data_IF_487339723300
#
_entry.id   IF_487339723300
#
_cell.length_a   1.000
_cell.length_b   1.000
_cell.length_c   1.000
_cell.angle_alpha   90.00
_cell.angle_beta   90.00
_cell.angle_gamma   90.00
#
_symmetry.space_group_name_H-M   'P 1'
#
loop_
_entity.id
_entity.type
_entity.pdbx_description
1 polymer ?
#
# COMPACT_ATOMS: atom_id res chain seq x y z
N UNK A 1 -18.79 -27.39 5.55
CA UNK A 1 -17.61 -26.83 5.61
C UNK A 1 -16.59 -27.31 6.46
N UNK A 2 -15.39 -27.74 6.11
CA UNK A 2 -14.42 -28.34 6.67
C UNK A 2 -13.43 -27.73 6.98
N UNK A 3 -13.50 -27.14 8.70
CA UNK A 3 -12.50 -26.06 9.42
C UNK A 3 -10.86 -27.42 9.10
N UNK A 4 -9.98 -26.44 8.72
CA UNK A 4 -8.76 -27.32 8.56
C UNK A 4 -7.95 -27.29 9.89
N UNK A 5 -7.72 -28.22 10.20
CA UNK A 5 -7.73 -28.79 12.34
C UNK A 5 -6.07 -28.44 12.15
N UNK A 6 -5.29 -28.81 11.31
CA UNK A 6 -3.35 -29.15 11.40
C UNK A 6 -2.67 -27.92 10.47
N UNK A 7 -1.94 -27.40 10.78
CA UNK A 7 -0.79 -26.30 10.29
C UNK A 7 -0.54 -26.49 8.67
N UNK A 8 -0.45 -28.20 8.38
CA UNK A 8 -0.45 -28.48 7.15
C UNK A 8 -1.38 -28.39 6.16
N UNK A 9 -2.45 -28.81 6.48
CA UNK A 9 -3.95 -27.96 5.87
C UNK A 9 -4.11 -26.87 5.62
N UNK A 10 -3.51 -25.68 6.75
CA UNK A 10 -3.79 -24.63 6.38
C UNK A 10 -2.46 -23.90 5.34
N UNK A 11 -1.71 -24.24 5.73
CA UNK A 11 -0.02 -24.28 4.34
C UNK A 11 -1.28 -24.34 3.03
N UNK A 12 -1.47 -25.54 2.68
CA UNK A 12 -2.36 -26.05 1.52
C UNK A 12 -3.11 -25.50 0.79
N UNK A 13 -4.38 -24.77 2.14
CA UNK A 13 -4.85 -24.14 1.53
C UNK A 13 -4.69 -22.51 1.26
N UNK A 14 -3.60 -22.17 1.87
CA UNK A 14 -2.73 -20.72 1.43
C UNK A 14 -2.29 -21.10 0.12
N UNK A 15 -1.98 -22.13 -0.11
CA UNK A 15 -1.28 -22.39 -1.58
C UNK A 15 -2.18 -22.48 -2.53
N UNK A 16 -3.11 -23.09 -2.28
CA UNK A 16 -4.45 -22.90 -3.07
C UNK A 16 -4.82 -21.83 -3.88
N UNK A 17 -5.38 -21.03 -2.55
CA UNK A 17 -5.63 -19.49 -2.85
C UNK A 17 -4.82 -18.54 -3.53
N UNK A 18 -3.68 -18.88 -3.54
CA UNK A 18 -2.60 -17.75 -4.22
C UNK A 18 -2.32 -18.56 -6.00
N UNK A 19 -2.82 -19.97 -5.87
CA UNK A 19 -2.42 -20.26 -6.57
C UNK A 19 -4.02 -19.93 -8.16
N UNK A 20 -5.60 -19.72 -7.31
CA UNK A 20 -6.56 -19.54 -7.66
C UNK A 20 -6.38 -18.01 -8.31
N UNK A 21 -5.57 -17.04 -7.09
CA UNK A 21 -5.89 -15.85 -7.26
C UNK A 21 -4.85 -15.38 -8.81
N UNK A 22 -3.45 -16.39 -8.49
CA UNK A 22 -2.69 -16.13 -9.96
C UNK A 22 -3.66 -16.14 -11.24
N UNK A 23 -4.20 -17.32 -11.29
CA UNK A 23 -4.81 -18.36 -12.52
C UNK A 23 -6.14 -16.58 -12.92
N UNK A 24 -6.46 -15.98 -12.02
CA UNK A 24 -7.90 -15.04 -11.91
C UNK A 24 -7.09 -13.83 -12.38
N UNK A 25 -6.12 -13.34 -12.08
CA UNK A 25 -5.23 -12.39 -12.69
C UNK A 25 -4.75 -12.52 -14.34
N UNK A 26 -4.21 -14.01 -14.47
CA UNK A 26 -3.72 -14.56 -15.90
C UNK A 26 -5.27 -14.29 -16.91
N UNK A 27 -6.35 -14.65 -16.62
CA UNK A 27 -7.29 -14.80 -17.35
C UNK A 27 -7.69 -13.17 -17.70
N UNK A 28 -7.62 -12.28 -16.63
CA UNK A 28 -7.81 -10.44 -16.70
C UNK A 28 -7.00 -10.12 -17.24
N UNK A 29 -5.80 -10.35 -17.62
CA UNK A 29 -4.88 -9.85 -18.52
C UNK A 29 -5.16 -10.03 -19.51
N UNK A 30 -5.30 -11.35 -20.12
CA UNK A 30 -5.57 -11.82 -21.19
C UNK A 30 -6.71 -11.43 -22.06
N UNK A 31 -7.70 -11.19 -21.09
CA UNK A 31 -8.93 -10.47 -21.53
C UNK A 31 -8.57 -9.04 -22.03
N UNK A 32 -8.04 -8.43 -21.12
CA UNK A 32 -7.75 -6.71 -21.15
C UNK A 32 -6.85 -6.44 -22.39
N UNK A 33 -5.91 -7.47 -22.84
CA UNK A 33 -4.91 -8.00 -24.39
C UNK A 33 -5.65 -7.58 -25.13
N UNK A 34 -6.44 -8.84 -25.49
CA UNK A 34 -8.01 -9.02 -26.12
C UNK A 34 -8.52 -7.71 -26.91
N UNK A 35 -9.30 -7.00 -25.85
CA UNK A 35 -9.68 -5.64 -25.76
C UNK A 35 -8.90 -4.70 -26.45
N UNK A 36 -7.26 -4.42 -26.19
CA UNK A 36 -6.88 -3.40 -26.76
C UNK A 36 -6.40 -3.66 -28.43
N UNK A 37 -6.29 -5.31 -28.01
CA UNK A 37 -6.03 -5.78 -29.57
C UNK A 37 -7.22 -5.17 -30.63
N UNK A 38 -8.27 -5.37 -30.67
CA UNK A 38 -9.69 -5.13 -30.96
C UNK A 38 -9.21 -3.59 -31.34
N UNK A 39 -9.68 -2.74 -29.83
CA UNK A 39 -9.25 -0.98 -30.59
C UNK A 39 -8.13 -0.71 -31.35
N UNK A 40 -7.02 -1.28 -31.22
CA UNK A 40 -5.97 -0.73 -32.39
C UNK A 40 -5.83 -1.27 -33.43
N UNK A 41 -6.91 -2.46 -34.08
CA UNK A 41 -7.24 -2.51 -35.61
C UNK A 41 -8.13 -2.18 -35.58
N UNK A 42 -9.20 -1.18 -34.87
CA UNK A 42 -10.03 -0.06 -35.13
C UNK A 42 -9.83 0.91 -35.43
N UNK A 43 -8.58 1.38 -35.06
CA UNK A 43 -8.13 2.84 -35.21
C UNK A 43 -6.90 3.19 -36.33
N UNK A 44 -6.48 1.92 -37.24
CA UNK A 44 -5.52 1.89 -38.28
C UNK A 44 -6.12 1.97 -39.48
N UNK A 45 -7.65 1.76 -39.89
CA UNK A 45 -8.22 2.19 -40.97
C UNK A 45 -8.83 3.32 -41.14
N UNK A 46 -8.88 4.33 -40.90
CA UNK A 46 -8.78 5.28 -40.84
C UNK A 46 -7.89 7.11 -41.16
N UNK A 47 -6.43 6.53 -41.29
CA UNK A 47 -5.35 7.44 -41.12
C UNK A 47 -4.36 7.50 -42.49
N UNK A 48 -5.27 7.44 -43.52
CA UNK A 48 -4.56 7.79 -44.72
C UNK A 48 -4.57 9.13 -45.35
N UNK A 49 -3.30 9.70 -45.33
CA UNK A 49 -3.47 11.39 -46.36
C UNK A 49 -2.90 12.54 -45.35
N UNK A 50 -1.84 12.91 -46.01
CA UNK A 50 -0.96 14.46 -46.73
C UNK A 50 0.23 14.70 -45.82
N UNK A 51 1.04 14.14 -46.69
CA UNK A 51 2.27 14.81 -47.26
C UNK A 51 2.91 16.11 -46.16
N UNK A 52 4.30 15.61 -46.59
CA UNK A 52 5.34 16.40 -47.07
C UNK A 52 5.93 18.05 -46.27
N UNK A 53 7.27 17.91 -46.09
CA UNK A 53 8.46 18.85 -46.01
C UNK A 53 8.97 19.75 -44.91
N UNK A 54 10.03 19.63 -44.36
CA UNK A 54 11.34 19.87 -45.56
C UNK A 54 12.80 20.02 -44.21
N UNK A 55 13.41 19.74 -43.96
CA UNK A 55 14.68 19.96 -43.64
C UNK A 55 15.15 20.77 -42.41
N UNK A 56 15.75 20.75 -41.95
CA UNK A 56 17.51 21.01 -41.46
C UNK A 56 18.31 20.56 -40.93
N UNK A 57 19.20 20.22 -41.06
CA UNK A 57 21.04 19.93 -40.14
C UNK A 57 21.51 21.49 -39.66
N UNK A 58 22.03 20.82 -38.20
CA UNK A 58 23.00 21.71 -37.68
C UNK A 58 23.61 20.74 -37.00
N UNK A 59 24.84 20.33 -36.89
CA UNK A 59 26.16 19.45 -36.27
C UNK A 59 26.54 20.68 -35.39
N UNK A 60 27.14 20.32 -34.42
CA UNK A 60 28.59 21.32 -33.76
C UNK A 60 28.86 20.49 -32.95
N UNK A 61 30.21 19.39 -33.77
CA UNK A 61 31.61 19.63 -32.61
C UNK A 61 31.96 20.78 -32.33
N UNK A 62 32.93 20.12 -30.90
CA UNK A 62 34.00 20.47 -30.23
C UNK A 62 34.39 20.25 -29.01
N UNK A 63 35.31 19.54 -28.81
CA UNK A 63 36.87 19.61 -28.59
C UNK A 63 37.45 18.96 -27.29
N UNK A 64 38.13 17.79 -26.87
CA UNK A 64 39.35 17.71 -26.13
C UNK A 64 40.23 18.73 -25.72
N UNK A 65 40.63 18.86 -24.36
CA UNK A 65 41.81 18.76 -23.82
C UNK A 65 42.01 18.18 -22.49
N UNK A 66 43.27 17.32 -22.55
CA UNK A 66 44.13 16.80 -21.60
C UNK A 66 44.97 17.72 -21.20
N UNK A 67 45.17 17.52 -19.87
CA UNK A 67 46.44 18.57 -19.35
C UNK A 67 46.62 17.40 -18.55
N UNK A 68 48.20 16.63 -18.31
CA UNK A 68 48.89 15.96 -17.62
C UNK A 68 49.64 16.87 -16.39
N UNK A 69 49.73 16.59 -15.15
CA UNK A 69 50.62 17.46 -14.87
C UNK A 69 50.97 16.29 -13.47
N UNK A 70 52.41 15.35 -13.36
CA UNK A 70 52.89 15.05 -12.51
C UNK A 70 53.41 15.67 -11.14
N UNK A 71 52.98 15.26 -10.33
CA UNK A 71 54.24 15.45 -9.18
C UNK A 71 54.03 14.49 -7.99
N UNK A 72 55.33 13.82 -7.77
CA UNK A 72 55.90 12.56 -7.11
C UNK A 72 55.88 13.34 -5.84
N UNK A 73 55.37 12.83 -4.80
CA UNK A 73 55.85 13.26 -3.34
C UNK A 73 56.08 12.11 -2.51
N UNK A 74 57.42 11.52 -2.53
CA UNK A 74 57.49 10.97 -0.88
C UNK A 74 57.05 11.16 0.12
N UNK A 75 56.50 9.82 0.66
CA UNK A 75 55.35 10.55 2.34
C UNK A 75 55.97 8.97 2.60
N UNK A 76 56.45 8.45 3.45
CA UNK A 76 56.94 7.57 4.57
C UNK A 76 55.67 7.46 5.39
N UNK A 77 55.55 6.02 5.34
CA UNK A 77 54.40 5.48 5.69
C UNK A 77 54.33 4.75 7.35
N UNK A 78 54.52 5.39 8.14
CA UNK A 78 54.28 4.87 9.29
C UNK A 78 52.98 3.53 9.56
N UNK A 79 53.10 2.55 9.62
CA UNK A 79 52.21 1.57 9.76
C UNK A 79 51.23 1.56 11.15
N UNK A 80 50.19 2.18 11.21
CA UNK A 80 49.00 2.28 12.07
C UNK A 80 48.27 1.13 11.88
N UNK A 81 48.47 -0.31 12.63
CA UNK A 81 47.38 -1.05 12.64
C UNK A 81 46.21 -0.91 13.17
N UNK A 82 45.04 -0.70 12.57
CA UNK A 82 43.83 -0.32 13.00
C UNK A 82 43.23 -1.80 12.76
N UNK A 83 42.90 -1.88 13.99
CA UNK A 83 42.12 -3.07 14.39
C UNK A 83 40.13 -2.90 14.18
N UNK A 84 40.35 -3.11 13.16
CA UNK A 84 38.84 -3.29 12.06
C UNK A 84 37.93 -4.52 12.72
N UNK A 85 37.18 -3.93 13.93
CA UNK A 85 36.05 -4.75 14.59
C UNK A 85 35.12 -5.02 13.52
N UNK A 86 34.94 -5.91 13.15
CA UNK A 86 33.39 -5.94 11.48
C UNK A 86 32.41 -6.14 12.81
N UNK A 87 32.23 -5.65 12.89
CA UNK A 87 30.52 -5.37 13.52
C UNK A 87 29.81 -6.15 12.71
N UNK A 88 29.50 -7.44 13.05
CA UNK A 88 28.49 -8.18 12.60
C UNK A 88 27.01 -7.79 12.18
N UNK A 89 26.45 -7.39 11.01
CA UNK A 89 25.32 -6.88 11.02
C UNK A 89 24.51 -8.22 10.70
N UNK A 90 23.75 -8.03 12.18
CA UNK A 90 23.09 -9.20 12.06
C UNK A 90 21.72 -8.92 11.04
N UNK A 91 21.05 -9.63 9.93
CA UNK A 91 20.58 -9.17 9.47
C UNK A 91 19.01 -10.20 9.59
N UNK A 92 17.80 -9.20 10.22
CA UNK A 92 17.00 -10.12 10.73
C UNK A 92 16.32 -11.05 9.73
N UNK A 93 16.19 -12.23 9.77
CA UNK A 93 15.61 -13.05 8.57
C UNK A 93 14.46 -12.81 8.11
N UNK A 94 14.31 -13.15 6.76
CA UNK A 94 13.02 -12.07 5.72
C UNK A 94 12.58 -13.68 5.35
N UNK A 95 10.94 -13.66 5.11
CA UNK A 95 10.72 -14.71 4.36
C UNK A 95 10.87 -13.84 2.78
N UNK A 96 10.29 -14.80 2.14
CA UNK A 96 10.71 -14.63 0.54
C UNK A 96 9.78 -13.87 -0.01
N UNK A 97 8.22 -14.01 0.47
CA UNK A 97 6.98 -13.01 0.29
C UNK A 97 7.47 -11.76 0.09
N UNK A 98 7.99 -11.62 1.55
CA UNK A 98 8.03 -10.38 2.46
C UNK A 98 9.59 -9.37 1.78
N UNK A 99 10.45 -10.25 1.33
CA UNK A 99 11.09 -9.74 0.38
C UNK A 99 11.20 -9.46 -1.11
N UNK A 100 10.47 -9.86 -1.32
CA UNK A 100 10.12 -9.91 -3.04
C UNK A 100 9.05 -8.58 -3.20
N UNK A 101 8.28 -8.46 -2.18
CA UNK A 101 7.19 -7.24 -1.92
C UNK A 101 7.86 -6.00 -1.72
N UNK A 102 8.70 -6.07 -1.05
CA UNK A 102 9.45 -4.79 -0.58
C UNK A 102 10.14 -4.36 -1.57
N UNK A 103 11.76 -5.59 -2.16
CA UNK A 103 12.37 -5.06 -3.13
C UNK A 103 11.32 -4.51 -4.41
N UNK A 104 9.97 -5.33 -5.02
CA UNK A 104 9.32 -4.78 -5.90
C UNK A 104 9.49 -2.97 -5.43
N UNK A 105 8.95 -2.70 -4.92
CA UNK A 105 8.40 -1.30 -3.99
C UNK A 105 9.65 -0.37 -3.85
N UNK A 106 10.76 -0.96 -4.27
CA UNK A 106 12.10 -0.25 -3.91
C UNK A 106 12.21 0.60 -1.99
N UNK A 107 11.56 -0.33 -1.21
CA UNK A 107 11.84 -0.25 0.07
C UNK A 107 12.58 -1.35 0.93
N UNK A 108 13.62 -0.88 1.26
CA UNK A 108 14.81 -1.49 2.05
C UNK A 108 13.81 -2.10 3.40
N UNK A 109 13.99 -2.90 4.01
CA UNK A 109 13.65 -3.49 5.22
C UNK A 109 14.29 -2.45 6.37
N UNK A 110 14.84 -1.56 6.07
CA UNK A 110 15.26 -0.45 7.11
C UNK A 110 14.40 0.68 7.65
N UNK A 111 13.21 0.28 6.39
CA UNK A 111 11.96 1.50 6.11
C UNK A 111 11.23 1.25 7.22
N UNK A 112 10.76 -0.36 7.71
CA UNK A 112 10.18 -0.56 7.81
C UNK A 112 10.51 -0.49 10.19
N UNK A 113 11.84 0.29 10.37
CA UNK A 113 11.85 1.39 11.43
C UNK A 113 11.77 -0.13 12.40
N UNK A 114 11.04 0.13 13.74
CA UNK A 114 10.72 -0.54 15.06
C UNK A 114 9.44 -1.39 14.65
N UNK A 115 8.82 -1.18 13.71
CA UNK A 115 7.52 -2.07 13.47
C UNK A 115 8.18 -3.48 13.38
N UNK A 116 6.92 -4.15 13.85
CA UNK A 116 6.81 -5.46 14.07
C UNK A 116 5.85 -6.11 13.24
N UNK A 117 4.89 -5.37 12.73
CA UNK A 117 3.79 -5.79 11.58
C UNK A 117 3.24 -5.35 10.66
N UNK A 118 3.25 -5.83 9.46
CA UNK A 118 3.29 -5.41 8.28
C UNK A 118 1.69 -5.55 7.66
N UNK A 119 1.27 -5.13 7.35
CA UNK A 119 -0.42 -5.47 5.42
C UNK A 119 0.62 -5.02 4.55
N UNK A 120 0.56 -5.39 3.57
CA UNK A 120 1.02 -5.64 2.19
C UNK A 120 -0.12 -5.68 1.46
N UNK A 121 -0.44 -5.02 0.65
CA UNK A 121 -1.31 -4.75 -0.12
C UNK A 121 -0.56 -4.79 -1.26
N UNK A 122 -1.01 -6.12 -2.45
CA UNK A 122 -0.31 -5.86 -3.79
C UNK A 122 -1.34 -5.67 -4.98
N UNK A 123 -1.73 -4.75 -5.64
CA UNK A 123 -2.72 -4.63 -6.46
C UNK A 123 -2.79 -5.02 -7.74
N UNK A 124 -3.86 -5.08 -8.76
CA UNK A 124 -4.13 -5.41 -10.50
C UNK A 124 -5.36 -4.68 -10.57
N UNK A 125 -5.07 -3.34 -10.91
CA UNK A 125 -6.42 -3.04 -11.23
C UNK A 125 -6.80 -2.83 -9.62
N UNK A 126 -8.74 -2.49 -10.00
CA UNK A 126 -9.15 -2.66 -8.30
C UNK A 126 -9.26 -4.04 -7.27
N UNK A 127 -8.60 -5.04 -7.81
CA UNK A 127 -8.58 -6.43 -7.12
C UNK A 127 -7.15 -6.01 -6.80
N UNK A 128 -6.95 -6.95 -5.56
CA UNK A 128 -5.59 -6.93 -4.15
C UNK A 128 -5.63 -8.34 -3.74
N UNK A 129 -4.53 -8.67 -3.29
CA UNK A 129 -4.16 -9.33 -2.43
C UNK A 129 -3.90 -8.98 -1.10
N UNK A 130 -3.81 -9.36 -0.13
CA UNK A 130 -3.39 -8.77 1.57
C UNK A 130 -2.66 -9.36 2.21
N UNK A 131 -1.76 -9.23 2.31
CA UNK A 131 -1.10 -10.08 3.32
C UNK A 131 -0.83 -9.50 4.56
N UNK A 132 -0.07 -10.56 5.90
CA UNK A 132 0.19 -9.97 6.78
C UNK A 132 1.28 -10.62 7.48
N UNK A 133 2.18 -9.99 7.68
CA UNK A 133 3.83 -10.07 7.80
C UNK A 133 3.55 -9.42 9.49
N UNK A 134 4.63 -10.54 10.30
CA UNK A 134 5.03 -10.42 11.90
C UNK A 134 6.52 -10.72 11.87
N UNK A 135 6.68 -9.69 12.99
CA UNK A 135 8.66 -10.17 12.80
C UNK A 135 8.29 -10.60 14.48
N UNK A 136 9.20 -12.06 14.52
CA UNK A 136 8.96 -12.65 15.97
C UNK A 136 11.11 -13.05 16.13
N UNK A 137 11.36 -13.76 16.84
CA UNK A 137 12.75 -14.40 17.05
C UNK A 137 13.40 -15.12 16.16
N UNK A 138 13.14 -15.43 14.88
CA UNK A 138 12.92 -16.11 14.04
C UNK A 138 13.07 -15.06 12.51
N UNK A 139 12.49 -13.90 13.13
CA UNK A 139 13.01 -12.66 11.91
C UNK A 139 11.19 -12.47 11.62
N UNK A 140 10.72 -12.12 10.37
CA UNK A 140 9.82 -11.66 9.87
C UNK A 140 9.08 -12.84 8.82
N UNK A 141 7.55 -13.13 9.31
CA UNK A 141 6.95 -14.22 8.81
C UNK A 141 5.47 -13.59 8.43
N UNK A 142 5.03 -14.77 7.08
CA UNK A 142 3.95 -14.35 6.72
C UNK A 142 2.85 -15.14 7.77
N UNK A 143 1.71 -14.38 8.20
CA UNK A 143 0.35 -15.05 9.27
C UNK A 143 -0.79 -14.97 8.41
N UNK A 144 -0.79 -14.70 7.53
CA UNK A 144 -2.32 -14.60 6.68
C UNK A 144 -2.11 -13.83 5.11
N UNK A 145 -3.06 -14.00 4.15
CA UNK A 145 -2.94 -13.85 3.12
C UNK A 145 -4.48 -13.33 2.71
N UNK A 146 -4.76 -12.26 2.41
CA UNK A 146 -6.89 -12.87 2.13
C UNK A 146 -7.02 -12.20 0.33
N UNK A 147 -8.02 -12.17 -0.06
CA UNK A 147 -8.24 -11.05 -1.21
C UNK A 147 -8.78 -10.43 -0.76
N UNK A 148 -8.82 -9.01 -1.58
CA UNK A 148 -9.61 -7.55 -1.25
C UNK A 148 -9.72 -7.16 -2.48
N UNK A 149 -10.13 -6.25 -2.08
CA UNK A 149 -10.30 -4.71 -3.54
C UNK A 149 -9.39 -3.27 -2.54
N UNK A 150 -9.17 -2.94 -3.75
CA UNK A 150 -8.85 -1.17 -3.43
C UNK A 150 -9.81 -0.15 -4.18
N UNK A 151 -9.26 1.49 -4.21
CA UNK A 151 -9.97 2.27 -5.26
C UNK A 151 -9.85 1.56 -6.22
N UNK A 152 -11.45 1.92 -7.56
CA UNK A 152 -12.01 2.07 -8.41
C UNK A 152 -10.81 2.05 -9.21
N UNK A 153 -9.75 3.08 -9.50
CA UNK A 153 -8.48 3.51 -10.45
C UNK A 153 -7.37 2.72 -9.87
N UNK A 154 -7.18 2.20 -9.28
CA UNK A 154 -6.18 0.85 -8.77
C UNK A 154 -5.24 1.42 -7.33
N UNK A 155 -3.88 1.63 -7.58
CA UNK A 155 -3.33 2.70 -6.24
C UNK A 155 -2.06 3.04 -7.25
N UNK A 156 -2.03 4.06 -6.54
CA UNK A 156 -2.05 5.69 -7.14
C UNK A 156 -0.81 6.29 -6.12
N UNK A 157 0.55 7.28 -6.91
CA UNK A 157 1.22 7.92 -6.28
C UNK A 157 0.50 9.73 -6.38
N UNK A 158 -0.32 9.35 -6.92
CA UNK A 158 -1.31 10.69 -7.41
C UNK A 158 -2.90 10.40 -6.67
N UNK A 159 -2.93 10.29 -5.72
CA UNK A 159 -3.93 10.03 -4.86
C UNK A 159 -4.45 11.13 -4.44
N UNK A 160 -5.58 11.65 -4.64
CA UNK A 160 -6.29 13.24 -3.81
C UNK A 160 -7.76 12.83 -3.64
N UNK A 161 -8.55 13.86 -3.23
CA UNK A 161 -10.07 14.01 -3.27
C UNK A 161 -10.52 13.84 -4.99
N UNK A 162 -11.68 12.98 -4.79
CA UNK A 162 -12.64 13.33 -6.24
C UNK A 162 -11.45 12.17 -6.87
N UNK A 163 -10.50 11.48 -6.59
CA UNK A 163 -10.10 10.18 -7.39
C UNK A 163 -10.23 8.97 -6.78
N UNK A 164 -11.15 8.07 -6.87
CA UNK A 164 -11.09 6.81 -6.82
C UNK A 164 -9.43 5.85 -6.73
N UNK A 165 -8.45 6.13 -6.23
CA UNK A 165 -7.34 5.72 -6.46
C UNK A 165 -7.16 5.81 -4.88
N UNK A 166 -6.39 4.44 -4.49
CA UNK A 166 -5.82 4.03 -3.19
C UNK A 166 -4.70 4.60 -3.21
N UNK A 167 -3.84 5.11 -1.78
CA UNK A 167 -2.35 6.30 -2.01
C UNK A 167 -1.66 4.92 -1.85
N UNK A 168 -0.52 5.39 -2.99
CA UNK A 168 0.47 4.28 -3.03
C UNK A 168 1.51 4.86 -1.90
N UNK A 169 2.17 3.66 -1.37
CA UNK A 169 3.28 4.07 -0.24
C UNK A 169 2.93 3.32 1.04
N UNK A 170 3.84 3.43 2.00
CA UNK A 170 4.06 2.92 3.38
C UNK A 170 3.59 3.96 4.12
N UNK A 171 2.41 3.47 5.02
CA UNK A 171 1.80 3.96 6.02
C UNK A 171 1.66 3.06 7.23
N UNK A 172 1.47 4.41 8.74
CA UNK A 172 1.20 3.55 9.77
C UNK A 172 -0.09 3.28 9.65
N UNK A 173 -0.71 2.49 10.44
CA UNK A 173 -1.95 2.00 11.11
C UNK A 173 -2.56 3.29 12.27
N UNK A 174 -3.69 3.34 12.36
CA UNK A 174 -3.79 4.50 13.35
C UNK A 174 -5.27 3.44 14.35
N UNK A 175 -5.90 4.04 14.86
CA UNK A 175 -7.09 3.72 15.52
C UNK A 175 -8.15 2.56 14.87
N UNK A 176 -8.51 1.78 15.61
CA UNK A 176 -9.77 1.11 14.84
C UNK A 176 -10.69 1.71 15.18
N UNK A 177 -12.14 1.36 14.48
CA UNK A 177 -13.42 1.77 14.75
C UNK A 177 -14.18 0.57 14.32
N UNK A 178 -15.49 0.77 14.60
CA UNK A 178 -16.83 -0.46 13.81
C UNK A 178 -18.14 -0.26 14.85
N UNK A 179 -18.98 -1.19 14.22
CA UNK A 179 -20.64 -1.13 14.91
C UNK A 179 -20.42 -1.54 16.16
N UNK A 180 -19.28 -2.62 16.02
CA UNK A 180 -19.72 -3.78 17.47
C UNK A 180 -18.86 -2.91 18.81
N UNK A 181 -19.18 -3.75 19.45
CA UNK A 181 -18.73 -2.87 20.99
C UNK A 181 -17.66 -4.07 21.65
N UNK A 182 -16.41 -3.90 20.90
CA UNK A 182 -15.02 -4.16 21.02
C UNK A 182 -14.57 -4.00 22.18
N UNK A 183 -13.60 -4.77 23.30
CA UNK A 183 -12.94 -4.51 24.15
C UNK A 183 -11.91 -5.23 24.08
N UNK A 184 -11.54 -6.42 23.59
CA UNK A 184 -10.57 -6.92 23.79
C UNK A 184 -9.38 -7.08 22.51
N UNK A 185 -9.34 -6.15 21.94
CA UNK A 185 -8.69 -5.40 20.87
C UNK A 185 -7.30 -4.85 21.78
N UNK A 186 -5.98 -4.78 21.09
CA UNK A 186 -4.66 -4.76 21.16
C UNK A 186 -4.21 -3.33 20.78
N UNK A 187 -5.26 -2.59 19.92
CA UNK A 187 -4.67 -1.43 19.57
C UNK A 187 -6.47 -0.13 20.17
N UNK A 188 -6.19 0.51 20.08
CA UNK A 188 -7.03 1.51 20.37
C UNK A 188 -8.31 1.60 19.43
N UNK A 189 -9.52 1.43 19.86
CA UNK A 189 -10.73 0.98 19.46
C UNK A 189 -11.97 2.23 19.40
N UNK A 190 -12.93 2.64 18.53
CA UNK A 190 -13.74 3.73 18.96
C UNK A 190 -15.24 3.05 17.99
N UNK A 191 -16.08 2.88 19.19
CA UNK A 191 -17.52 2.36 18.54
C UNK A 191 -18.04 3.21 17.94
N UNK A 192 -18.98 3.11 16.48
CA UNK A 192 -19.54 3.97 15.91
C UNK A 192 -21.05 4.36 16.75
N UNK A 193 -21.01 5.71 16.58
CA UNK A 193 -22.25 6.09 17.30
C UNK A 193 -22.74 7.02 16.05
N UNK A 194 -24.07 7.80 16.25
CA UNK A 194 -24.75 8.78 15.13
C UNK A 194 -23.83 10.52 15.36
N UNK A 195 -22.88 10.50 16.32
CA UNK A 195 -22.44 11.23 15.70
C UNK A 195 -20.98 11.16 15.51
N UNK A 196 -20.81 10.26 14.79
CA UNK A 196 -19.01 9.88 14.14
C UNK A 196 -19.02 10.19 12.73
N UNK A 197 -18.22 11.01 12.48
CA UNK A 197 -17.76 11.66 11.01
C UNK A 197 -16.39 11.89 10.86
N UNK A 198 -15.80 11.77 9.63
CA UNK A 198 -14.60 11.96 9.45
C UNK A 198 -14.88 13.20 8.13
N UNK A 199 -14.11 14.03 8.35
CA UNK A 199 -14.21 15.25 7.37
C UNK A 199 -13.42 15.05 6.46
N UNK A 200 -14.30 15.22 5.00
CA UNK A 200 -13.77 15.49 3.73
C UNK A 200 -13.71 16.73 3.18
N UNK A 201 -13.92 17.74 3.98
CA UNK A 201 -14.24 19.30 3.54
C UNK A 201 -12.68 20.12 3.38
N UNK A 202 -11.84 19.80 1.96
CA UNK A 202 -10.79 20.70 2.31
C UNK A 202 -10.70 22.23 2.96
N UNK A 203 -11.74 22.93 3.11
CA UNK A 203 -11.68 23.79 3.38
C UNK A 203 -11.93 24.27 5.38
N UNK A 204 -12.01 22.81 5.50
CA UNK A 204 -12.44 22.89 7.34
C UNK A 204 -11.34 22.88 7.75
N UNK A 205 -11.29 23.56 8.89
CA UNK A 205 -9.48 23.62 10.11
C UNK A 205 -9.80 21.62 10.46
N UNK A 206 -10.85 21.24 10.21
CA UNK A 206 -10.50 19.96 10.96
C UNK A 206 -10.56 18.46 9.62
N UNK A 207 -10.17 19.36 8.25
CA UNK A 207 -10.14 18.15 7.10
C UNK A 207 -9.04 17.15 7.60
N UNK A 208 -9.69 15.92 6.86
CA UNK A 208 -9.20 14.73 7.48
C UNK A 208 -9.13 14.57 8.76
N UNK A 209 -9.72 14.92 9.56
CA UNK A 209 -9.76 13.93 11.33
C UNK A 209 -11.20 13.31 11.42
N UNK A 210 -11.27 12.55 12.59
CA UNK A 210 -12.62 12.29 13.07
C UNK A 210 -12.97 13.13 13.65
N UNK A 211 -14.14 13.26 13.99
CA UNK A 211 -15.45 14.27 14.70
C UNK A 211 -16.31 13.31 15.59
N UNK A 212 -16.35 13.67 16.82
CA UNK A 212 -17.52 12.86 17.61
C UNK A 212 -18.55 14.10 18.16
N UNK A 213 -19.72 14.39 17.54
CA UNK A 213 -20.51 15.84 17.79
C UNK A 213 -21.04 15.83 17.17
N UNK A 214 -22.50 16.47 17.69
CA UNK A 214 -23.52 16.87 17.26
C UNK A 214 -23.59 18.32 16.73
N UNK A 215 -22.83 18.55 16.38
CA UNK A 215 -22.18 20.29 15.68
C UNK A 215 -21.52 19.93 14.63
N UNK A 216 -22.00 20.33 13.38
CA UNK A 216 -21.60 20.52 12.05
C UNK A 216 -21.54 21.59 11.73
N UNK A 217 -19.82 22.00 11.47
CA UNK A 217 -19.02 22.93 10.99
C UNK A 217 -18.82 22.85 9.86
N UNK A 218 -18.46 21.76 8.96
CA UNK A 218 -18.15 21.66 7.57
C UNK A 218 -18.62 21.57 6.40
N UNK A 219 -18.96 21.35 5.41
CA UNK A 219 -19.46 21.44 3.99
C UNK A 219 -19.68 19.85 3.69
N UNK A 220 -18.66 18.89 3.57
CA UNK A 220 -18.58 17.36 3.78
C UNK A 220 -18.29 16.69 4.86
N UNK A 221 -18.57 15.28 5.14
CA UNK A 221 -17.39 15.04 5.99
C UNK A 221 -18.37 12.94 5.76
N UNK A 222 -18.01 12.09 5.71
CA UNK A 222 -18.29 11.02 5.98
C UNK A 222 -19.13 10.98 7.30
N UNK A 223 -20.61 10.52 7.28
CA UNK A 223 -21.18 10.15 8.43
C UNK A 223 -20.84 8.61 8.51
N UNK A 224 -20.17 8.43 9.50
CA UNK A 224 -19.43 6.82 9.30
C UNK A 224 -20.35 5.43 10.01
N UNK A 225 -21.42 6.02 10.42
CA UNK A 225 -22.35 5.53 10.61
C UNK A 225 -23.60 4.36 9.65
N UNK A 226 -23.91 5.53 8.20
CA UNK A 226 -24.23 5.29 7.39
C UNK A 226 -23.58 4.46 6.72
N UNK A 227 -22.46 3.85 7.01
CA UNK A 227 -21.45 2.73 6.28
C UNK A 227 -21.63 1.60 7.32
N UNK A 228 -22.16 1.25 8.15
CA UNK A 228 -22.51 -0.02 8.85
C UNK A 228 -21.94 -1.22 8.24
N UNK A 229 -21.82 -1.59 6.99
CA UNK A 229 -21.80 -2.72 6.28
C UNK A 229 -19.98 -2.55 5.86
N UNK A 230 -20.07 -1.71 5.50
CA UNK A 230 -18.66 -1.63 5.28
C UNK A 230 -17.68 -1.39 6.33
N UNK A 231 -18.30 -0.48 7.40
CA UNK A 231 -17.12 -0.06 8.69
C UNK A 231 -17.82 -0.68 9.45
N UNK A 232 -18.11 -2.14 9.24
CA UNK A 232 -18.20 -3.26 10.40
C UNK A 232 -17.42 -3.03 11.25
N UNK A 233 -16.07 -3.17 10.62
CA UNK A 233 -15.01 -2.94 11.05
C UNK A 233 -13.92 -2.79 10.30
N UNK A 234 -12.96 -1.79 10.99
CA UNK A 234 -12.18 -0.44 10.54
C UNK A 234 -10.72 -0.55 10.95
N UNK A 235 -9.86 -0.03 10.58
CA UNK A 235 -8.66 0.93 11.13
C UNK A 235 -8.27 1.66 9.95
N UNK A 236 -7.66 3.24 10.63
CA UNK A 236 -7.05 4.32 9.84
C UNK A 236 -6.23 3.74 9.08
N UNK A 237 -5.91 4.42 7.56
CA UNK A 237 -4.67 4.49 7.70
C UNK A 237 -4.02 5.72 7.57
N UNK A 238 -2.87 6.15 8.07
CA UNK A 238 -2.70 7.37 8.43
C UNK A 238 -1.82 7.88 7.50
N UNK A 239 -3.02 8.16 6.18
CA UNK A 239 -2.51 9.01 4.83
C UNK A 239 -2.50 10.12 5.42
N UNK A 240 -1.52 11.14 4.57
CA UNK A 240 -2.00 12.61 4.97
C UNK A 240 -2.72 13.34 6.05
N UNK A 241 -2.37 12.82 7.40
CA UNK A 241 -2.01 13.27 8.46
C UNK A 241 -1.66 14.10 9.44
N UNK A 242 0.04 13.72 8.79
CA UNK A 242 1.22 14.57 9.19
C UNK A 242 2.23 15.13 8.42
N UNK A 243 1.99 16.51 7.92
CA UNK A 243 0.88 17.50 8.03
C UNK A 243 0.28 16.98 7.30
N UNK A 244 -1.17 17.68 7.47
CA UNK A 244 -2.32 17.88 6.70
C UNK A 244 -2.14 18.95 5.65
N UNK A 245 -2.44 17.79 4.18
CA UNK A 245 -2.55 18.65 3.03
C UNK A 245 -4.05 18.96 2.47
N UNK A 246 -4.72 20.12 2.44
CA UNK A 246 -6.17 19.91 2.18
C UNK A 246 -5.98 19.86 0.37
N UNK A 247 -7.29 18.87 0.21
CA UNK A 247 -7.30 18.00 -1.08
C UNK A 247 -6.62 16.91 -1.28
N UNK A 248 -5.50 16.52 -0.73
CA UNK A 248 -4.75 15.35 -0.85
C UNK A 248 -5.22 14.08 -0.53
N UNK A 249 -5.99 14.20 -0.42
CA UNK A 249 -7.11 13.23 0.09
C UNK A 249 -7.40 12.91 1.88
N UNK A 250 -8.24 12.10 1.78
CA UNK A 250 -9.18 11.64 2.98
C UNK A 250 -9.45 10.32 3.33
N UNK A 251 -10.15 10.45 4.49
CA UNK A 251 -10.43 8.74 4.63
C UNK A 251 -10.07 7.72 4.16
N UNK A 252 -9.12 7.36 4.32
CA UNK A 252 -8.23 6.19 3.91
C UNK A 252 -8.46 5.28 5.24
N UNK A 253 -9.12 4.00 4.92
CA UNK A 253 -9.32 2.99 5.65
C UNK A 253 -8.86 1.58 5.43
N UNK A 254 -8.48 0.46 6.51
CA UNK A 254 -8.97 -0.93 5.85
C UNK A 254 -9.78 -1.31 6.69
N UNK A 255 -11.34 -1.97 5.68
CA UNK A 255 -12.45 -2.11 5.96
C UNK A 255 -13.34 -3.50 5.72
N UNK A 256 -14.24 -3.58 5.84
CA UNK A 256 -14.79 -4.96 5.21
C UNK A 256 -15.33 -4.63 3.97
N UNK A 257 -15.78 -5.48 2.95
CA UNK A 257 -15.92 -5.12 1.33
C UNK A 257 -17.70 -5.18 1.26
N UNK A 258 -17.91 -5.57 2.40
CA UNK A 258 -19.39 -5.44 2.46
C UNK A 258 -20.20 -6.15 1.14
N UNK A 259 -19.78 -6.87 0.22
CA UNK A 259 -19.94 -7.54 -1.02
C UNK A 259 -19.26 -6.42 -2.07
N UNK A 260 -18.62 -4.85 -2.06
CA UNK A 260 -18.22 -4.51 -3.04
C UNK A 260 -16.81 -5.23 -3.96
N UNK A 261 -16.94 -4.59 -5.28
CA UNK A 261 -15.17 -5.57 -5.92
C UNK A 261 -14.65 -4.20 -6.06
N UNK A 262 -14.63 -2.79 -4.94
CA UNK A 262 -13.48 -1.80 -5.18
C UNK A 262 -14.12 -0.63 -4.18
N UNK A 263 -13.32 0.07 -4.62
CA UNK A 263 -13.25 1.41 -3.00
C UNK A 263 -13.45 2.86 -3.64
N UNK A 264 -13.49 3.93 -3.06
CA UNK A 264 -13.46 5.35 -3.56
C UNK A 264 -11.94 5.38 -3.25
N UNK A 265 -11.03 4.92 -2.75
CA UNK A 265 -9.68 4.69 -1.95
C UNK A 265 -9.36 4.31 -0.96
N UNK A 266 -10.25 3.43 -0.18
CA UNK A 266 -10.11 2.17 0.79
C UNK A 266 -9.49 1.33 0.41
N UNK A 267 -8.98 0.28 1.30
CA UNK A 267 -8.67 -1.34 1.02
C UNK A 267 -9.63 -1.61 1.48
N UNK A 268 -10.30 -3.27 0.90
CA UNK A 268 -11.15 -3.44 2.39
C UNK A 268 -11.05 -5.20 1.77
N UNK A 269 -11.48 -5.61 2.85
CA UNK A 269 -11.15 -7.54 3.06
C UNK A 269 -12.52 -7.63 3.41
N UNK A 270 -12.51 -9.46 2.98
CA UNK A 270 -14.05 -9.97 4.06
C UNK A 270 -14.11 -9.62 5.40
N UNK A 271 -15.68 -9.39 5.70
CA UNK A 271 -15.54 -9.26 7.37
C UNK A 271 -14.69 -10.53 8.39
N UNK A 272 -15.01 -11.53 7.77
CA UNK A 272 -14.21 -12.56 8.52
C UNK A 272 -12.38 -12.54 8.38
N UNK A 273 -12.04 -11.47 7.75
CA UNK A 273 -10.60 -11.29 7.60
C UNK A 273 -10.08 -10.18 8.47
N UNK A 274 -11.45 -9.00 7.90
CA UNK A 274 -11.26 -8.08 8.97
C UNK A 274 -11.38 -7.74 10.44
N UNK A 275 -11.97 -8.99 11.16
CA UNK A 275 -12.02 -9.64 12.32
C UNK A 275 -10.88 -10.05 12.82
N UNK A 276 -10.03 -10.95 12.23
CA UNK A 276 -8.88 -11.91 12.77
C UNK A 276 -7.70 -10.74 12.15
N UNK A 277 -7.70 -9.83 11.08
CA UNK A 277 -6.76 -8.25 11.50
C UNK A 277 -6.68 -7.59 12.85
N UNK A 278 -8.45 -7.13 12.69
CA UNK A 278 -8.10 -6.15 14.13
C UNK A 278 -7.44 -7.15 15.49
N UNK A 279 -7.71 -8.32 15.45
CA UNK A 279 -7.15 -9.09 16.35
C UNK A 279 -5.65 -9.75 16.62
N UNK A 280 -5.55 -9.32 15.75
CA UNK A 280 -3.87 -9.66 15.31
C UNK A 280 -3.01 -8.76 15.12
N UNK A 281 -3.91 -7.47 15.34
CA UNK A 281 -3.02 -6.20 15.53
C UNK A 281 -2.39 -5.66 16.86
N UNK A 282 -1.30 -5.08 17.03
CA UNK A 282 -1.04 -4.83 18.05
C UNK A 282 -0.17 -3.06 17.94
N UNK A 283 -0.78 -2.37 19.21
CA UNK A 283 -0.14 -1.10 19.30
C UNK A 283 1.50 -1.01 19.17
N UNK A 284 1.56 -1.79 20.46
CA UNK A 284 3.27 -1.93 20.53
C UNK A 284 4.18 -2.48 19.54
N UNK A 285 3.79 -2.94 18.64
CA UNK A 285 4.28 -3.78 17.67
C UNK A 285 4.55 -2.69 16.04
N UNK A 286 3.53 -1.13 16.95
CA UNK A 286 3.73 -0.23 15.20
C UNK A 286 3.70 -0.49 14.30
N UNK A 287 2.30 -1.35 14.01
CA UNK A 287 1.56 -1.55 12.65
C UNK A 287 1.50 -1.02 11.26
N UNK A 288 2.47 -1.16 10.65
CA UNK A 288 2.44 -0.59 9.09
C UNK A 288 1.28 -0.89 8.32
N UNK A 289 1.40 -0.47 7.32
CA UNK A 289 0.53 -0.90 5.62
C UNK A 289 1.46 -0.12 4.75
N UNK A 290 1.62 -1.37 3.61
CA UNK A 290 2.13 -0.94 2.19
C UNK A 290 1.21 -1.60 1.01
N UNK A 291 0.85 0.27 0.52
CA UNK A 291 0.03 -0.25 -0.91
C UNK A 291 1.06 -0.25 -2.46
N UNK A 292 0.74 -0.91 -3.34
CA UNK A 292 1.68 -1.63 -4.10
C UNK A 292 0.28 -1.57 -5.41
#
# INVERSE_FOLDING_TARGET
MIHPNTPEQKRILILLSIVIGLMLIGIGCFGVLLHQKSVQESQHSTAVSVVSTDSTTTELEMETQTTTASTSVTTTTTATTVSTTMETVTTTPVCAELATILENNGYPLSDLGDSKQLIAVVSSGCFAVVYGFSAGEQGWQMDFVSNGCVGTNGVSANSREGISCTPKGLFSLGFAFGTDPLTDLSIPYRQLNENCYWVDDPASPVYNQWQETTEINWNSAEHLIDYASSYHYAVVVNYNCDPVVPGAGSAIFLHCTAGASSTAGCIAVPDSQMWDILHWLKEEDFPLILTS
#
